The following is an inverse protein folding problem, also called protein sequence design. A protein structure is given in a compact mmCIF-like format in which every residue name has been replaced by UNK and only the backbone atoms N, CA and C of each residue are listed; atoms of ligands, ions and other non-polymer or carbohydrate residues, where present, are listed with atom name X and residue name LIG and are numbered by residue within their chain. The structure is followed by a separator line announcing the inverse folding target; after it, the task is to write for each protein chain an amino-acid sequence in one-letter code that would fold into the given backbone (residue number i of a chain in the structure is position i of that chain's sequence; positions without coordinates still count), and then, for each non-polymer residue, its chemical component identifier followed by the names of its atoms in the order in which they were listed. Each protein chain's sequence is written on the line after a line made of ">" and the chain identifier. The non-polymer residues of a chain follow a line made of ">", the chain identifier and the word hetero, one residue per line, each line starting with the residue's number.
data_IF_399000766952
#
_entry.id   IF_399000766952
#
_cell.length_a   1.000
_cell.length_b   1.000
_cell.length_c   1.000
_cell.angle_alpha   90.00
_cell.angle_beta   90.00
_cell.angle_gamma   90.00
#
_symmetry.space_group_name_H-M   'P 1'
#
loop_
_entity.id
_entity.type
_entity.pdbx_description
1 polymer ?
#
# COMPACT_ATOMS: atom_id res chain seq x y z
N UNK A 1 -11.74 -0.27 13.38
CA UNK A 1 -11.47 0.09 14.43
C UNK A 1 -10.24 1.04 15.11
N UNK A 2 -9.74 2.23 15.70
CA UNK A 2 -8.73 2.64 15.73
C UNK A 2 -7.97 1.72 17.29
N UNK A 3 -7.00 1.22 17.24
CA UNK A 3 -6.47 0.68 18.06
C UNK A 3 -5.41 1.73 18.97
N UNK A 4 -4.83 1.53 19.99
CA UNK A 4 -4.04 2.19 21.06
C UNK A 4 -2.89 1.55 20.74
N UNK A 5 -2.19 1.60 20.74
CA UNK A 5 -0.35 1.21 20.60
C UNK A 5 0.62 2.11 21.78
N UNK A 6 1.57 1.32 22.35
CA UNK A 6 2.06 1.56 23.13
C UNK A 6 3.82 1.34 22.58
N UNK A 7 4.49 1.83 23.10
CA UNK A 7 6.31 1.51 22.68
C UNK A 7 6.33 0.75 24.60
N UNK A 8 7.51 -0.24 24.32
CA UNK A 8 8.26 -0.67 25.33
C UNK A 8 9.72 -0.79 24.84
N UNK A 9 10.76 -0.39 25.76
CA UNK A 9 12.07 -0.30 25.62
C UNK A 9 12.35 -1.61 26.57
N UNK A 10 13.70 -2.24 26.15
CA UNK A 10 14.27 -3.20 26.94
C UNK A 10 15.43 -2.33 28.25
N UNK A 11 15.42 -3.23 28.87
CA UNK A 11 16.75 -2.36 30.02
C UNK A 11 17.56 -3.19 30.32
N UNK A 12 18.94 -2.42 30.64
CA UNK A 12 20.09 -3.47 30.97
C UNK A 12 20.23 -4.42 31.40
N UNK A 13 19.03 -4.92 32.57
CA UNK A 13 18.59 -6.25 32.91
C UNK A 13 17.97 -7.16 31.81
N UNK A 14 17.56 -6.92 30.42
CA UNK A 14 16.71 -7.01 29.59
C UNK A 14 15.57 -7.28 30.05
N UNK A 15 14.94 -6.60 30.83
CA UNK A 15 13.55 -6.72 31.05
C UNK A 15 12.67 -5.92 30.33
N UNK A 16 11.57 -6.41 29.78
CA UNK A 16 10.95 -5.10 29.04
C UNK A 16 9.85 -4.34 29.93
N UNK A 17 10.51 -3.04 29.65
CA UNK A 17 8.95 -1.84 30.32
C UNK A 17 8.35 -1.24 29.28
N UNK A 18 7.06 -1.16 29.96
CA UNK A 18 6.37 -0.13 28.81
C UNK A 18 6.52 1.39 29.33
N UNK A 19 6.81 2.17 28.05
CA UNK A 19 6.88 3.22 28.06
C UNK A 19 5.60 4.18 28.19
N UNK A 20 5.29 5.40 28.62
CA UNK A 20 4.24 6.01 29.32
C UNK A 20 3.40 6.56 28.17
N UNK A 21 4.31 6.57 27.09
CA UNK A 21 3.01 7.05 25.68
C UNK A 21 1.99 6.15 25.37
N UNK A 22 0.87 6.85 24.77
CA UNK A 22 -0.18 5.95 23.94
C UNK A 22 -0.95 6.62 22.73
N UNK A 23 -0.48 5.77 21.57
CA UNK A 23 -0.78 6.41 20.63
C UNK A 23 -1.93 6.14 19.99
N UNK A 24 -2.52 6.81 19.51
CA UNK A 24 -4.12 6.02 18.22
C UNK A 24 -3.47 6.24 16.77
N UNK A 25 -3.30 4.62 16.63
CA UNK A 25 -2.78 4.50 15.49
C UNK A 25 -3.95 4.25 14.52
N UNK A 26 -4.34 4.42 13.20
CA UNK A 26 -5.18 4.07 12.30
C UNK A 26 -4.78 2.27 12.45
N UNK A 27 -5.20 1.80 11.54
CA UNK A 27 -5.51 0.53 10.90
C UNK A 27 -4.05 0.70 9.86
N UNK A 28 -3.23 -0.29 10.14
CA UNK A 28 -2.08 -0.51 9.12
C UNK A 28 -2.12 -1.65 8.54
N UNK A 29 -1.20 -1.69 7.37
CA UNK A 29 -1.35 -2.71 6.73
C UNK A 29 0.09 -2.97 6.23
N UNK A 30 1.35 -2.41 6.71
CA UNK A 30 2.52 -2.49 6.86
C UNK A 30 3.34 -1.11 7.88
N UNK A 31 4.43 -1.57 7.94
CA UNK A 31 5.50 -0.51 8.98
C UNK A 31 7.03 -1.20 8.67
N UNK A 32 7.76 -0.29 9.17
CA UNK A 32 9.19 -0.19 9.24
C UNK A 32 9.46 1.22 9.83
N UNK A 33 11.36 0.75 9.54
CA UNK A 33 11.78 1.55 10.28
C UNK A 33 12.58 2.12 9.50
N UNK A 34 12.62 3.87 9.88
CA UNK A 34 13.71 4.71 9.42
C UNK A 34 14.12 5.84 10.21
N UNK A 35 15.41 5.44 10.40
CA UNK A 35 16.29 6.55 11.33
C UNK A 35 15.36 6.29 12.54
N UNK A 36 15.22 7.18 13.22
CA UNK A 36 14.20 7.33 14.68
C UNK A 36 12.90 6.72 14.42
N UNK A 37 12.55 7.08 13.15
CA UNK A 37 11.37 6.92 13.47
C UNK A 37 10.51 5.23 12.87
N UNK A 38 9.41 5.10 13.55
CA UNK A 38 8.58 3.84 13.48
C UNK A 38 7.39 4.48 12.75
N UNK A 39 7.42 4.29 11.16
CA UNK A 39 6.47 3.70 10.40
C UNK A 39 5.31 3.09 9.83
N UNK A 40 4.18 3.51 10.35
CA UNK A 40 2.86 2.58 9.69
C UNK A 40 2.91 3.31 8.68
N UNK A 41 1.76 2.34 7.65
CA UNK A 41 1.63 2.90 5.95
C UNK A 41 0.04 2.05 5.94
N UNK A 42 -1.11 2.71 5.37
CA UNK A 42 -2.07 1.64 4.69
C UNK A 42 -2.50 2.74 3.59
N UNK A 43 -3.74 2.44 3.03
CA UNK A 43 -4.25 2.75 2.07
C UNK A 43 -5.45 3.12 2.45
N UNK A 44 -6.19 4.27 1.92
CA UNK A 44 -7.64 4.99 2.07
C UNK A 44 -8.05 5.92 1.10
N UNK A 45 -9.53 6.38 1.53
CA UNK A 45 -9.75 7.39 0.81
C UNK A 45 -9.24 8.81 0.95
N UNK A 46 -8.85 9.08 0.20
CA UNK A 46 -8.26 10.49 0.30
C UNK A 46 -9.42 11.58 0.70
N UNK A 47 -8.78 12.95 0.89
CA UNK A 47 -10.10 14.02 1.43
C UNK A 47 -11.22 14.46 0.07
N UNK A 48 -12.01 14.75 0.27
CA UNK A 48 -12.98 15.40 -0.16
C UNK A 48 -13.08 16.05 -1.29
N UNK A 49 -12.07 17.23 -0.85
CA UNK A 49 -11.47 18.19 -2.09
C UNK A 49 -10.85 17.56 -3.41
N UNK A 50 -10.51 16.21 -3.23
CA UNK A 50 -9.84 15.56 -4.20
C UNK A 50 -10.71 14.96 -5.53
N UNK A 51 -11.78 15.16 -4.54
CA UNK A 51 -12.96 14.68 -5.69
C UNK A 51 -13.11 15.47 -6.78
N UNK A 52 -13.17 15.27 -7.47
CA UNK A 52 -13.16 16.13 -9.26
C UNK A 52 -15.07 15.65 -9.41
N UNK A 53 -15.64 16.71 -9.93
CA UNK A 53 -16.65 16.52 -10.30
C UNK A 53 -17.65 14.93 -10.51
N UNK A 54 -17.17 13.74 -10.13
CA UNK A 54 -17.12 12.61 -10.20
C UNK A 54 -17.90 12.38 -8.60
N UNK A 55 -17.74 13.18 -7.29
CA UNK A 55 -17.66 12.55 -6.07
C UNK A 55 -16.92 11.73 -5.75
N UNK A 56 -16.11 10.89 -6.70
CA UNK A 56 -14.97 9.70 -6.00
C UNK A 56 -13.47 10.18 -5.39
N UNK A 57 -14.08 9.46 -4.33
CA UNK A 57 -12.40 9.61 -3.77
C UNK A 57 -11.39 9.01 -4.12
N UNK A 58 -10.26 9.72 -4.54
CA UNK A 58 -8.90 9.17 -5.15
C UNK A 58 -8.17 8.28 -3.65
N UNK A 59 -7.75 7.19 -3.75
CA UNK A 59 -7.16 6.77 -2.72
C UNK A 59 -5.96 7.51 -2.18
N UNK A 60 -5.68 7.15 -1.30
CA UNK A 60 -4.37 7.96 -0.29
C UNK A 60 -3.61 7.33 0.50
N UNK A 61 -2.79 7.32 1.07
CA UNK A 61 -1.43 6.90 1.69
C UNK A 61 -1.71 7.94 2.94
N UNK A 62 -1.89 6.41 4.17
CA UNK A 62 -2.25 6.71 5.17
C UNK A 62 -0.97 6.72 6.55
N UNK A 63 0.06 7.28 6.31
CA UNK A 63 0.74 7.36 7.44
C UNK A 63 1.00 7.88 8.81
N UNK A 64 1.82 7.48 9.64
CA UNK A 64 1.76 7.50 10.87
C UNK A 64 3.17 7.85 11.25
N UNK A 65 3.95 8.55 12.00
CA UNK A 65 5.50 8.45 12.45
C UNK A 65 5.65 8.67 14.14
N UNK A 66 5.95 7.50 14.57
CA UNK A 66 6.44 7.28 16.18
C UNK A 66 7.85 8.02 16.54
N UNK A 67 7.95 8.93 16.87
CA UNK A 67 10.07 8.93 16.96
C UNK A 67 9.70 8.15 18.13
N UNK A 68 11.06 7.45 18.18
CA UNK A 68 11.13 6.46 19.20
C UNK A 68 11.79 7.22 20.25
N UNK A 69 12.57 8.52 20.15
CA UNK A 69 13.75 9.05 20.94
C UNK A 69 12.64 9.63 22.41
N UNK A 70 11.84 10.57 21.71
CA UNK A 70 11.05 11.37 22.62
C UNK A 70 9.65 10.81 22.93
N UNK A 71 8.94 9.95 21.82
CA UNK A 71 8.02 9.35 21.89
C UNK A 71 6.87 10.41 21.00
N UNK A 72 7.09 11.33 20.45
CA UNK A 72 6.01 12.14 19.60
C UNK A 72 5.60 11.55 18.43
N UNK A 73 4.05 11.34 18.15
CA UNK A 73 3.59 10.98 17.22
C UNK A 73 2.64 11.94 16.46
N UNK A 74 3.10 11.53 14.99
CA UNK A 74 2.33 12.51 13.53
C UNK A 74 2.01 11.81 13.10
N UNK A 75 1.22 12.24 11.87
CA UNK A 75 0.35 11.53 10.68
C UNK A 75 0.68 12.49 9.21
N UNK A 76 0.67 12.17 8.24
CA UNK A 76 1.10 12.72 7.12
C UNK A 76 -0.04 13.66 6.98
N UNK A 77 0.01 14.95 6.04
CA UNK A 77 -1.01 15.60 5.30
C UNK A 77 -1.85 14.77 4.58
N UNK A 78 -2.68 14.49 4.62
CA UNK A 78 -3.54 13.72 3.62
C UNK A 78 -4.23 14.90 2.04
N UNK A 79 -4.10 15.73 2.63
CA UNK A 79 -4.48 16.93 1.54
C UNK A 79 -3.48 16.96 0.60
N UNK A 80 -2.11 16.76 1.00
CA UNK A 80 -0.96 16.68 0.00
C UNK A 80 -1.26 15.65 -1.12
N UNK A 81 -1.26 16.24 -2.30
CA UNK A 81 -1.37 15.25 -3.77
C UNK A 81 -0.43 14.23 -3.64
N UNK A 82 0.79 14.32 -3.45
CA UNK A 82 2.31 13.70 -3.04
C UNK A 82 1.90 12.35 -2.69
N UNK A 83 0.73 11.98 -1.68
CA UNK A 83 0.12 11.03 -0.61
C UNK A 83 -0.45 10.66 -1.87
N UNK A 84 -1.32 11.04 -2.87
CA UNK A 84 -1.86 9.90 -3.54
C UNK A 84 -1.99 8.97 -4.02
N UNK A 85 -2.06 7.44 -3.94
CA UNK A 85 -1.91 6.53 -4.22
C UNK A 85 -2.73 6.24 -5.72
N UNK A 86 -3.34 6.89 -5.90
CA UNK A 86 -4.29 6.67 -7.37
C UNK A 86 -3.11 6.92 -8.60
N UNK A 87 -3.11 5.84 -9.95
CA UNK A 87 -2.64 5.94 -10.35
C UNK A 87 -0.82 6.15 -10.44
N UNK A 88 -0.66 5.53 -9.42
CA UNK A 88 0.94 5.63 -9.15
C UNK A 88 1.70 5.43 -9.33
N UNK A 89 1.60 3.95 -10.08
CA UNK A 89 2.35 3.16 -11.12
C UNK A 89 2.08 4.58 -12.48
N UNK A 90 1.30 4.87 -12.88
CA UNK A 90 0.67 5.27 -14.33
C UNK A 90 0.33 4.43 -15.39
N UNK A 91 -0.36 3.61 -15.06
CA UNK A 91 -1.05 2.47 -15.42
C UNK A 91 -2.91 2.83 -14.59
N UNK A 92 -3.19 3.84 -14.07
CA UNK A 92 -4.56 4.00 -13.43
C UNK A 92 -4.80 3.48 -12.13
N UNK A 93 -4.40 2.73 -11.51
CA UNK A 93 -4.56 1.90 -10.53
C UNK A 93 -4.03 2.27 -9.32
N UNK A 94 -4.88 1.98 -8.32
CA UNK A 94 -4.10 2.59 -7.04
C UNK A 94 -3.19 1.45 -6.30
N UNK A 95 -2.32 1.73 -5.41
CA UNK A 95 -1.76 0.96 -4.69
C UNK A 95 -1.73 1.14 -3.36
N UNK A 96 -0.94 -0.15 -2.59
CA UNK A 96 -0.74 0.11 -1.27
C UNK A 96 0.74 -0.87 -1.11
N UNK A 97 1.18 -0.35 -0.35
CA UNK A 97 2.65 -0.54 0.40
C UNK A 97 2.53 -1.71 1.27
N UNK A 98 3.89 -2.37 0.64
CA UNK A 98 3.80 -4.06 1.69
C UNK A 98 5.46 -3.89 1.91
N UNK A 99 5.67 -3.78 2.84
CA UNK A 99 7.07 -3.39 3.59
C UNK A 99 7.38 -2.50 3.45
N UNK A 100 8.33 -1.79 5.01
CA UNK A 100 9.15 -0.40 4.88
C UNK A 100 10.30 -0.70 5.28
N UNK A 101 11.37 -0.84 4.05
CA UNK A 101 12.89 -0.64 4.28
C UNK A 101 13.88 0.01 3.91
N UNK A 102 14.55 0.68 5.05
CA UNK A 102 15.50 1.53 5.05
C UNK A 102 16.60 0.39 4.37
N UNK A 103 17.06 1.57 3.35
CA UNK A 103 18.45 1.38 2.47
C UNK A 103 19.36 2.61 1.73
N UNK A 104 20.91 2.65 2.48
CA UNK A 104 21.27 3.32 2.15
C UNK A 104 20.47 5.09 1.86
N UNK A 105 20.07 5.35 3.40
CA UNK A 105 18.83 6.51 3.70
C UNK A 105 17.89 6.97 2.95
N UNK A 106 17.55 5.85 2.31
CA UNK A 106 16.13 5.62 1.33
C UNK A 106 15.11 4.46 1.68
N UNK A 107 13.78 4.40 1.41
CA UNK A 107 12.49 3.81 1.87
C UNK A 107 12.25 3.09 0.45
N UNK A 108 12.53 1.87 0.84
CA UNK A 108 12.17 0.98 -0.18
C UNK A 108 10.90 0.22 0.26
N UNK A 109 9.87 0.00 -0.27
CA UNK A 109 8.49 -0.62 -0.67
C UNK A 109 8.26 -0.96 -1.83
N UNK A 110 7.54 -2.46 -1.68
CA UNK A 110 6.78 -2.98 -2.46
C UNK A 110 5.67 -2.51 -2.94
N UNK A 111 5.06 -1.83 -4.06
CA UNK A 111 4.37 -1.17 -4.43
C UNK A 111 3.10 -2.29 -5.39
N UNK A 112 1.84 -2.41 -4.33
CA UNK A 112 1.14 -3.81 -4.64
C UNK A 112 -0.03 -2.61 -5.58
N UNK A 113 0.06 -3.04 -7.10
CA UNK A 113 -1.36 -2.71 -7.49
C UNK A 113 -2.15 -3.63 -7.47
N UNK A 114 -3.66 -2.39 -6.58
CA UNK A 114 -5.00 -2.86 -5.86
C UNK A 114 -5.97 -3.11 -7.06
N UNK A 115 -6.08 -2.55 -8.60
CA UNK A 115 -7.01 -2.13 -9.44
C UNK A 115 -7.36 -0.56 -9.08
N UNK A 116 -8.54 -0.61 -10.08
CA UNK A 116 -9.22 0.70 -9.86
C UNK A 116 -10.46 1.06 -8.84
N UNK A 117 -10.06 2.16 -8.28
CA UNK A 117 -10.66 2.36 -7.22
C UNK A 117 -12.12 3.19 -8.36
N UNK A 118 -13.59 3.20 -7.54
CA UNK A 118 -13.89 3.98 -8.49
C UNK A 118 -14.08 5.44 -9.15
N UNK A 119 -13.08 6.27 -8.60
CA UNK A 119 -12.42 7.25 -9.27
C UNK A 119 -11.67 6.74 -10.20
N UNK A 120 -10.29 5.94 -10.41
CA UNK A 120 -9.76 5.37 -11.31
C UNK A 120 -10.40 4.56 -12.32
N UNK A 121 -11.68 4.35 -11.68
CA UNK A 121 -12.24 3.20 -12.84
C UNK A 121 -13.25 4.30 -14.14
N UNK A 122 -13.63 5.96 -13.31
CA UNK A 122 -14.48 6.77 -14.11
C UNK A 122 -13.71 7.60 -14.31
N UNK A 123 -12.37 7.74 -14.20
CA UNK A 123 -11.49 9.05 -14.79
C UNK A 123 -11.31 8.98 -16.61
N UNK A 124 -11.51 10.28 -17.82
CA UNK A 124 -11.60 10.16 -18.35
C UNK A 124 -12.78 9.26 -19.24
N UNK A 125 -13.69 8.90 -18.79
CA UNK A 125 -14.91 7.88 -19.28
C UNK A 125 -14.45 6.07 -19.44
N UNK A 126 -13.48 6.36 -18.08
CA UNK A 126 -12.86 4.51 -17.90
C UNK A 126 -12.11 4.06 -18.97
N UNK A 127 -10.62 5.48 -19.37
CA UNK A 127 -9.78 4.85 -19.91
C UNK A 127 -8.35 4.35 -19.48
N UNK A 128 -8.79 3.77 -18.23
CA UNK A 128 -7.60 2.73 -17.87
C UNK A 128 -8.61 1.31 -17.64
N UNK A 129 -9.50 0.97 -18.13
CA UNK A 129 -9.94 -0.05 -17.82
C UNK A 129 -9.65 -0.71 -19.58
N UNK A 130 -8.80 -1.69 -19.17
CA UNK A 130 -8.05 -2.13 -20.24
C UNK A 130 -9.68 -3.04 -21.44
N UNK A 131 -9.02 -2.98 -22.73
CA UNK A 131 -10.42 -3.52 -23.59
C UNK A 131 -10.60 -4.82 -23.30
N UNK A 132 -11.64 -5.37 -22.91
CA UNK A 132 -12.12 -6.40 -22.79
C UNK A 132 -12.20 -6.59 -21.11
N UNK A 133 -12.14 -5.90 -20.86
CA UNK A 133 -12.55 -5.84 -19.03
C UNK A 133 -13.55 -5.02 -18.34
N UNK A 134 -14.70 -4.33 -19.23
CA UNK A 134 -15.23 -3.13 -19.27
C UNK A 134 -16.51 -4.50 -18.15
N UNK A 135 -16.47 -5.64 -18.89
CA UNK A 135 -18.07 -5.98 -17.63
C UNK A 135 -17.32 -6.78 -16.44
N UNK A 136 -15.80 -6.37 -15.93
CA UNK A 136 -15.43 -6.42 -14.56
C UNK A 136 -15.46 -5.42 -13.99
N UNK A 137 -16.10 -4.28 -14.13
CA UNK A 137 -16.24 -3.19 -13.41
C UNK A 137 -17.99 -3.47 -12.31
N UNK A 138 -18.05 -3.43 -11.11
CA UNK A 138 -18.58 -3.57 -10.59
C UNK A 138 -19.65 -3.01 -10.43
N UNK A 139 -20.90 -3.71 -10.82
CA UNK A 139 -22.47 -2.88 -10.42
C UNK A 139 -22.92 -2.61 -9.74
N UNK A 140 -22.38 -3.54 -8.23
CA UNK A 140 -23.40 -3.37 -7.14
C UNK A 140 -21.82 -3.26 -5.93
N UNK A 141 -22.45 -3.01 -4.54
CA UNK A 141 -21.28 -3.36 -3.77
C UNK A 141 -21.35 -4.98 -3.65
N UNK A 142 -20.17 -5.25 -2.72
CA UNK A 142 -20.11 -6.59 -2.21
C UNK A 142 -18.86 -7.31 -1.85
N UNK A 143 -18.70 -8.58 -1.89
CA UNK A 143 -17.81 -8.95 -1.02
C UNK A 143 -17.91 -9.28 0.31
N UNK A 144 -16.28 -9.49 0.69
CA UNK A 144 -16.45 -9.30 2.57
C UNK A 144 -15.45 -9.65 2.92
N UNK A 145 -14.77 -8.33 4.29
CA UNK A 145 -13.60 -8.61 4.38
C UNK A 145 -12.45 -7.74 3.41
N UNK A 146 -11.03 -8.45 3.41
CA UNK A 146 -9.87 -8.17 2.42
C UNK A 146 -10.64 -8.21 1.01
N UNK A 147 -11.72 -8.99 0.44
CA UNK A 147 -12.28 -8.95 -0.90
C UNK A 147 -13.41 -8.61 -0.97
N UNK A 148 -13.80 -6.96 -0.17
CA UNK A 148 -14.52 -6.48 -0.21
C UNK A 148 -14.56 -5.17 -1.36
N UNK A 149 -15.58 -4.68 -2.20
CA UNK A 149 -15.65 -4.30 -2.65
C UNK A 149 -16.54 -3.12 -3.48
N UNK A 150 -16.53 -1.90 -3.79
CA UNK A 150 -18.03 -0.80 -4.37
C UNK A 150 -18.32 -0.88 -5.66
N UNK A 151 -19.17 -0.13 -6.03
CA UNK A 151 -19.67 -0.55 -7.64
C UNK A 151 -19.02 0.72 -7.77
N UNK A 152 -18.81 0.36 -8.82
CA UNK A 152 -17.69 0.86 -10.06
C UNK A 152 -16.62 1.13 -9.40
N UNK A 153 -15.63 -0.11 -8.65
CA UNK A 153 -14.53 -0.27 -8.67
C UNK A 153 -14.86 -1.82 -10.19
N UNK A 154 -12.89 -1.83 -10.13
CA UNK A 154 -12.47 -2.92 -10.87
C UNK A 154 -11.45 -3.42 -9.58
N UNK A 155 -11.97 -4.44 -9.61
CA UNK A 155 -11.11 -5.35 -8.11
C UNK A 155 -9.59 -5.57 -7.99
N UNK A 156 -9.49 -6.37 -8.93
CA UNK A 156 -7.51 -6.73 -9.36
C UNK A 156 -7.35 -6.11 -10.37
N UNK A 157 -5.73 -6.44 -10.19
CA UNK A 157 -4.79 -5.58 -10.91
C UNK A 157 -4.90 -6.35 -12.38
N UNK A 158 -5.38 -5.28 -13.17
CA UNK A 158 -5.00 -5.86 -14.60
C UNK A 158 -3.82 -6.14 -15.12
N UNK A 159 -2.57 -5.83 -14.23
CA UNK A 159 -1.41 -6.14 -14.28
C UNK A 159 -0.56 -7.12 -13.61
N UNK A 160 -1.11 -8.49 -13.98
CA UNK A 160 -0.56 -9.48 -12.49
C UNK A 160 0.81 -9.86 -13.01
N UNK A 161 1.12 -10.01 -14.22
CA UNK A 161 3.13 -10.04 -14.22
C UNK A 161 3.42 -8.71 -14.20
N UNK A 162 3.05 -7.77 -13.05
CA UNK A 162 4.30 -6.50 -12.93
C UNK A 162 4.81 -6.18 -11.72
N UNK A 163 6.14 -6.61 -11.22
CA UNK A 163 6.38 -6.11 -9.91
C UNK A 163 6.73 -4.71 -9.84
N UNK A 164 6.37 -3.86 -8.76
CA UNK A 164 6.74 -2.91 -8.58
C UNK A 164 7.16 -2.98 -7.30
N UNK A 165 8.88 -1.35 -7.45
CA UNK A 165 9.41 -1.20 -6.35
C UNK A 165 8.97 0.45 -6.40
N UNK A 166 8.74 1.30 -4.91
CA UNK A 166 8.78 2.54 -4.96
C UNK A 166 9.97 2.94 -4.11
N UNK A 167 11.12 3.61 -4.22
CA UNK A 167 12.19 4.36 -3.57
C UNK A 167 11.82 5.87 -3.36
N UNK A 168 11.56 6.00 -2.09
CA UNK A 168 11.19 7.18 -1.31
C UNK A 168 12.51 7.67 -0.83
N UNK A 169 12.70 9.11 -1.42
CA UNK A 169 13.67 9.66 -0.78
C UNK A 169 14.43 10.33 0.40
N UNK A 170 13.73 10.01 1.39
CA UNK A 170 12.94 10.30 2.67
C UNK A 170 12.31 9.45 3.39
N UNK A 171 12.17 9.80 4.76
CA UNK A 171 10.55 9.64 6.08
C UNK A 171 9.72 10.21 5.08
N UNK A 172 9.54 11.15 4.79
CA UNK A 172 8.33 12.24 4.27
C UNK A 172 7.88 11.46 3.20
N UNK A 173 8.55 10.90 2.53
CA UNK A 173 7.71 9.40 1.62
C UNK A 173 7.06 10.52 0.15
N UNK A 174 7.13 11.70 -0.27
CA UNK A 174 6.59 12.41 -1.01
C UNK A 174 7.24 12.77 -2.52
N UNK A 175 9.20 12.15 -2.56
CA UNK A 175 9.35 11.64 -3.39
C UNK A 175 9.91 10.76 -3.65
N UNK A 176 9.62 9.80 -5.19
CA UNK A 176 9.56 8.58 -5.19
C UNK A 176 10.34 8.41 -7.17
N UNK A 177 10.97 7.41 -6.69
CA UNK A 177 11.60 6.53 -7.96
C UNK A 177 10.56 5.28 -8.13
N UNK A 178 10.30 5.10 -9.72
CA UNK A 178 9.66 3.57 -9.24
C UNK A 178 10.68 2.65 -10.86
N UNK A 179 11.03 1.24 -10.20
CA UNK A 179 11.55 0.52 -10.45
C UNK A 179 10.77 -0.57 -10.65
N UNK A 180 10.54 -1.20 -11.95
CA UNK A 180 9.80 -2.73 -12.12
C UNK A 180 10.52 -3.55 -12.76
N UNK A 181 9.76 -5.03 -12.58
CA UNK A 181 10.35 -6.49 -13.74
C UNK A 181 9.27 -6.92 -13.95
N UNK A 182 9.29 -7.65 -15.56
CA UNK A 182 7.79 -8.12 -15.94
C UNK A 182 8.42 -10.28 -15.70
N UNK A 183 9.53 -10.23 -15.28
CA UNK A 183 9.95 -11.28 -14.73
C UNK A 183 9.00 -12.69 -13.83
N UNK A 184 8.44 -11.41 -12.79
CA UNK A 184 7.51 -12.32 -11.59
C UNK A 184 6.21 -11.51 -11.32
N UNK A 185 5.18 -11.68 -11.08
CA UNK A 185 4.10 -11.31 -10.34
C UNK A 185 4.62 -10.42 -9.61
N UNK A 186 3.29 -9.30 -9.60
CA UNK A 186 2.97 -8.37 -8.32
C UNK A 186 3.62 -9.08 -6.81
N UNK A 187 4.48 -8.14 -6.05
CA UNK A 187 4.70 -8.22 -4.80
C UNK A 187 3.41 -8.23 -3.98
N UNK A 188 2.76 -9.88 -3.38
CA UNK A 188 2.16 -10.43 -2.51
C UNK A 188 2.33 -11.40 -2.07
N UNK A 189 1.90 -11.59 -0.74
CA UNK A 189 1.81 -12.81 0.26
C UNK A 189 0.44 -13.49 -0.09
N UNK A 190 -0.24 -12.85 -0.60
CA UNK A 190 -1.78 -13.70 -0.70
C UNK A 190 -2.99 -12.41 -1.32
N UNK A 191 -4.00 -12.91 -1.37
CA UNK A 191 -4.89 -12.14 -2.47
C UNK A 191 -5.33 -10.35 -1.60
N UNK A 192 -5.54 -9.66 -2.39
CA UNK A 192 -5.49 -8.61 -1.57
C UNK A 192 -4.50 -8.01 -0.01
N UNK A 193 -3.82 -8.96 -0.22
CA UNK A 193 -3.34 -9.11 1.47
C UNK A 193 -1.85 -8.18 1.20
N UNK A 194 -1.97 -7.20 2.11
CA UNK A 194 -0.88 -5.91 2.13
C UNK A 194 0.35 -6.52 3.91
N UNK A 195 -0.68 -7.16 4.49
CA UNK A 195 -0.48 -7.65 5.56
C UNK A 195 1.14 -8.43 5.60
N UNK A 196 1.75 -8.74 4.77
CA UNK A 196 3.24 -9.49 4.81
C UNK A 196 4.33 -8.48 4.17
N UNK A 197 4.97 -8.57 5.22
CA UNK A 197 6.40 -8.07 4.82
C UNK A 197 7.02 -8.69 3.18
N UNK A 198 7.07 -8.20 2.16
CA UNK A 198 7.31 -8.65 1.13
C UNK A 198 8.87 -7.90 0.60
N UNK A 199 9.49 -6.97 1.13
CA UNK A 199 10.60 -7.00 0.83
C UNK A 199 11.88 -6.66 2.04
N UNK A 200 13.30 -7.04 1.71
CA UNK A 200 13.71 -7.18 2.62
C UNK A 200 15.36 -6.95 2.37
N UNK A 201 15.71 -6.39 3.31
CA UNK A 201 17.64 -6.21 2.90
C UNK A 201 18.48 -7.64 3.41
N UNK A 202 19.24 -8.23 2.47
CA UNK A 202 19.87 -8.93 2.74
C UNK A 202 21.16 -8.39 3.71
N UNK A 203 22.20 -9.32 4.22
CA UNK A 203 23.44 -8.50 5.04
C UNK A 203 24.23 -8.30 3.88
N UNK A 204 24.39 -8.30 2.69
CA UNK A 204 25.06 -8.63 1.61
C UNK A 204 24.96 -7.56 1.05
N UNK A 205 23.27 -6.53 1.58
CA UNK A 205 23.08 -5.18 0.88
C UNK A 205 22.44 -4.98 -0.52
N UNK A 206 22.21 -6.72 -0.80
CA UNK A 206 20.80 -6.94 -2.06
C UNK A 206 19.24 -6.85 -1.23
N UNK A 207 18.76 -6.16 -1.93
CA UNK A 207 17.03 -6.08 -1.63
C UNK A 207 16.23 -6.84 -2.11
N UNK A 208 15.79 -7.57 -1.92
CA UNK A 208 15.29 -8.60 -2.29
C UNK A 208 13.75 -8.48 -2.17
N UNK A 209 12.52 -9.19 -3.28
CA UNK A 209 11.22 -9.03 -2.99
C UNK A 209 10.70 -10.02 -3.66
N UNK A 210 10.16 -10.56 -2.22
CA UNK A 210 8.77 -11.68 -2.65
C UNK A 210 7.71 -11.68 -3.90
N UNK A 211 7.62 -12.30 -4.58
CA UNK A 211 6.27 -12.28 -5.48
C UNK A 211 5.78 -13.74 -5.12
N UNK A 212 4.95 -13.92 -4.52
CA UNK A 212 4.00 -15.37 -4.82
C UNK A 212 4.09 -16.51 -6.01
N UNK A 213 4.15 -17.30 -5.96
CA UNK A 213 3.75 -18.18 -7.08
C UNK A 213 2.40 -17.96 -7.53
N UNK A 214 0.82 -17.57 -6.88
CA UNK A 214 0.22 -17.45 -7.07
C UNK A 214 -0.32 -16.04 -6.82
N UNK A 215 -0.98 -15.60 -7.80
CA UNK A 215 -1.48 -13.70 -8.08
C UNK A 215 -2.59 -13.73 -8.44
N UNK A 216 -3.87 -13.38 -7.79
CA UNK A 216 -5.08 -13.29 -8.23
C UNK A 216 -5.09 -12.08 -8.98
N UNK A 217 -5.82 -12.75 -10.31
CA UNK A 217 -6.49 -11.15 -11.76
C UNK A 217 -7.49 -11.32 -11.87
N UNK A 218 -8.45 -10.20 -12.67
CA UNK A 218 -9.58 -10.62 -13.29
C UNK A 218 -9.99 -11.51 -13.81
N UNK A 219 -8.98 -12.70 -14.15
CA UNK A 219 -9.23 -13.47 -15.02
C UNK A 219 -9.60 -14.47 -14.28
N UNK A 220 -8.25 -14.99 -12.83
CA UNK A 220 -8.68 -15.60 -12.29
C UNK A 220 -9.50 -15.89 -10.70
N UNK A 221 -10.41 -14.74 -10.87
CA UNK A 221 -11.29 -14.08 -9.70
C UNK A 221 -12.29 -14.84 -10.64
N UNK A 222 -12.54 -15.60 -11.74
CA UNK A 222 -13.26 -16.35 -11.88
C UNK A 222 -12.94 -17.81 -12.20
N UNK A 223 -11.73 -18.21 -12.36
CA UNK A 223 -11.10 -19.40 -12.52
C UNK A 223 -10.16 -19.67 -11.39
N UNK A 224 -10.11 -19.30 -10.71
CA UNK A 224 -9.36 -19.79 -9.29
C UNK A 224 -8.00 -20.08 -9.98
N UNK A 225 -7.14 -19.50 -11.02
CA UNK A 225 -6.27 -20.08 -11.71
C UNK A 225 -4.50 -20.15 -10.92
N UNK A 226 -4.20 -20.91 -10.49
CA UNK A 226 -2.67 -20.49 -10.00
C UNK A 226 -1.99 -20.30 -11.12
N UNK A 227 -0.89 -19.21 -11.43
CA UNK A 227 -0.28 -18.81 -12.31
C UNK A 227 1.08 -19.81 -11.47
N UNK A 228 1.87 -20.14 -12.83
CA UNK A 228 3.22 -20.73 -12.80
C UNK A 228 4.51 -20.13 -12.10
#
# INVERSE_FOLDING_TARGET
>A
SAGTTRSYVMNSNHEVQARSGEFAVKRFTTYGIYDKYIITASTGDGPAEYADGNLYLPKTFLLSYLDVADETFNTNDTKNKAYQSENFLGNGEFVTLAGIQEHNNKIYSAAVPMGLSQYGAAVDGGKYILPGNEDLVKTEDGGSNSSSYKKGELQWTQYPNECWVAIFDDATMTTKKLISTDKISYACGRFKSQYYQTIWEAGNGDIYVFSPSYAKTMKDARQQTILP
#
